data_IF_322333600936
#
_entry.id   IF_322333600936
#
_cell.length_a   1.000
_cell.length_b   1.000
_cell.length_c   1.000
_cell.angle_alpha   90.00
_cell.angle_beta   90.00
_cell.angle_gamma   90.00
#
_symmetry.space_group_name_H-M   'P 1'
#
loop_
_entity.id
_entity.type
_entity.pdbx_description
1 polymer ?
#
# COMPACT_ATOMS: atom_id res chain seq x y z
N UNK A 1 5.97 -2.51 -25.57
CA UNK A 1 4.35 -2.83 -25.19
C UNK A 1 4.33 -1.39 -24.04
N UNK A 2 2.77 -0.90 -24.05
CA UNK A 2 2.13 -0.21 -23.10
C UNK A 2 2.09 -0.79 -21.87
N UNK A 3 1.96 -0.09 -20.15
CA UNK A 3 1.71 -0.40 -19.28
C UNK A 3 0.08 -1.64 -19.38
N UNK A 4 -0.59 -0.72 -20.20
CA UNK A 4 -2.04 -1.56 -20.35
C UNK A 4 -2.00 -2.46 -21.25
N UNK A 5 -0.82 -2.84 -22.32
CA UNK A 5 -1.10 -4.20 -23.41
C UNK A 5 -0.33 -5.14 -22.10
N UNK A 6 0.66 -4.47 -21.21
CA UNK A 6 1.11 -5.60 -20.31
C UNK A 6 0.19 -6.29 -19.35
N UNK A 7 -0.55 -5.66 -19.02
CA UNK A 7 -1.58 -5.71 -17.93
C UNK A 7 -2.45 -7.34 -18.48
N UNK A 8 -3.14 -6.31 -19.51
CA UNK A 8 -3.93 -7.43 -20.39
C UNK A 8 -3.58 -9.01 -20.74
N UNK A 9 -2.62 -8.54 -21.28
CA UNK A 9 -1.66 -10.29 -21.45
C UNK A 9 -1.43 -10.88 -20.19
N UNK A 10 -0.90 -10.27 -19.14
CA UNK A 10 -1.20 -11.01 -17.79
C UNK A 10 -2.20 -11.29 -16.98
N UNK A 11 -3.33 -10.91 -17.39
CA UNK A 11 -4.87 -10.59 -16.72
C UNK A 11 -4.84 -12.27 -18.20
N UNK A 12 -5.23 -12.41 -18.87
CA UNK A 12 -5.27 -13.16 -19.97
C UNK A 12 -4.81 -14.70 -19.60
N UNK A 13 -3.44 -14.40 -19.61
CA UNK A 13 -2.57 -15.14 -18.90
C UNK A 13 -3.09 -15.94 -17.63
N UNK A 14 -2.88 -15.54 -16.70
CA UNK A 14 -3.85 -16.02 -15.30
C UNK A 14 -5.07 -16.60 -15.36
N UNK A 15 -6.39 -15.70 -16.05
CA UNK A 15 -7.86 -16.20 -16.76
C UNK A 15 -7.62 -17.69 -17.24
N UNK A 16 -6.60 -17.88 -18.10
CA UNK A 16 -6.77 -19.01 -19.22
C UNK A 16 -5.98 -20.24 -18.16
N UNK A 17 -5.08 -19.97 -17.36
CA UNK A 17 -4.20 -20.63 -16.32
C UNK A 17 -5.63 -21.13 -15.52
N UNK A 18 -5.95 -20.39 -14.49
CA UNK A 18 -6.95 -20.69 -13.35
C UNK A 18 -8.10 -21.22 -14.14
N UNK A 19 -8.66 -20.80 -15.53
CA UNK A 19 -10.01 -21.48 -16.07
C UNK A 19 -9.25 -22.93 -16.08
N UNK A 20 -8.41 -23.35 -16.69
CA UNK A 20 -7.33 -24.64 -16.94
C UNK A 20 -7.50 -25.69 -15.61
N UNK A 21 -7.23 -25.23 -14.63
CA UNK A 21 -6.92 -26.04 -13.08
C UNK A 21 -8.13 -26.58 -12.88
N UNK A 22 -7.50 -27.35 -11.71
CA UNK A 22 -8.55 -28.29 -10.57
C UNK A 22 -7.86 -28.32 -8.99
N UNK A 23 -8.29 -27.57 -8.75
CA UNK A 23 -9.77 -27.05 -8.78
C UNK A 23 -9.67 -25.72 -9.38
N UNK A 24 -10.04 -24.83 -10.38
CA UNK A 24 -10.50 -23.85 -11.12
C UNK A 24 -10.13 -22.78 -9.88
N UNK A 25 -9.38 -21.87 -10.18
CA UNK A 25 -9.11 -20.47 -9.61
C UNK A 25 -9.01 -18.91 -10.47
N UNK A 26 -8.99 -18.15 -9.44
CA UNK A 26 -8.53 -16.70 -10.01
C UNK A 26 -8.23 -15.69 -9.10
N UNK A 27 -7.26 -14.85 -9.35
CA UNK A 27 -6.32 -14.21 -8.03
C UNK A 27 -7.69 -12.90 -7.73
N UNK A 28 -7.63 -12.54 -6.53
CA UNK A 28 -8.50 -11.77 -6.08
C UNK A 28 -7.66 -10.34 -6.26
N UNK A 29 -6.96 -9.90 -6.87
CA UNK A 29 -6.56 -8.99 -7.81
C UNK A 29 -7.72 -8.41 -8.53
N UNK A 30 -7.89 -8.95 -9.02
CA UNK A 30 -8.96 -8.68 -10.12
C UNK A 30 -10.49 -8.28 -10.19
N UNK A 31 -10.37 -8.69 -8.51
CA UNK A 31 -11.57 -8.10 -8.15
C UNK A 31 -12.03 -6.60 -7.84
N UNK A 32 -10.69 -5.83 -7.76
CA UNK A 32 -10.66 -4.69 -7.61
C UNK A 32 -9.95 -3.39 -8.90
N UNK A 33 -11.13 -3.60 -9.67
CA UNK A 33 -11.82 -2.69 -10.79
C UNK A 33 -12.05 -1.60 -10.19
N UNK A 34 -12.22 -0.48 -10.86
CA UNK A 34 -13.30 0.51 -10.85
C UNK A 34 -14.72 0.19 -9.31
N UNK A 35 -15.28 -0.51 -9.80
CA UNK A 35 -16.65 -1.19 -9.20
C UNK A 35 -16.38 -2.42 -7.99
N UNK A 36 -15.15 -2.82 -8.15
CA UNK A 36 -14.85 -3.95 -6.97
C UNK A 36 -14.20 -2.72 -6.02
N UNK A 37 -13.16 -1.73 -6.50
CA UNK A 37 -13.06 -0.61 -5.17
C UNK A 37 -13.63 0.18 -4.31
N UNK A 38 -14.96 0.65 -5.32
CA UNK A 38 -16.01 1.02 -4.79
C UNK A 38 -17.08 0.18 -3.35
N UNK A 39 -17.08 -0.91 -4.29
CA UNK A 39 -17.82 -2.56 -3.37
C UNK A 39 -16.91 -2.73 -1.98
N UNK A 40 -15.61 -2.73 -2.17
CA UNK A 40 -14.73 -2.69 -1.30
C UNK A 40 -14.78 -1.51 -0.19
N UNK A 41 -14.83 -0.44 -0.20
CA UNK A 41 -15.03 0.76 0.57
C UNK A 41 -16.17 0.70 1.55
N UNK A 42 -17.41 -0.22 0.46
CA UNK A 42 -18.72 -0.39 1.17
C UNK A 42 -18.65 -1.23 2.35
N UNK A 43 -18.01 -2.56 1.99
CA UNK A 43 -17.69 -3.61 2.77
C UNK A 43 -16.70 -2.95 4.09
N UNK A 44 -15.62 -2.06 3.57
CA UNK A 44 -14.78 -1.76 4.86
C UNK A 44 -16.27 -0.66 5.85
N UNK A 45 -16.93 -0.44 5.66
CA UNK A 45 -18.23 0.56 6.18
C UNK A 45 -18.90 -0.29 7.15
N UNK A 46 -18.90 -1.23 6.86
CA UNK A 46 -20.23 -2.22 7.47
C UNK A 46 -19.75 -2.63 8.80
N UNK A 47 -20.57 -3.00 9.92
CA UNK A 47 -20.68 -3.07 11.74
C UNK A 47 -19.61 -4.39 11.47
N UNK A 48 -19.87 -5.47 10.73
CA UNK A 48 -19.73 -6.74 10.87
C UNK A 48 -17.77 -7.04 10.54
N UNK A 49 -17.38 -6.66 9.41
CA UNK A 49 -16.12 -6.26 8.72
C UNK A 49 -15.18 -5.35 9.69
N UNK A 50 -15.18 -5.48 11.18
CA UNK A 50 -14.25 -4.71 12.41
C UNK A 50 -12.36 -4.66 11.91
N UNK A 51 -11.75 -5.11 11.15
CA UNK A 51 -11.25 -4.88 10.38
C UNK A 51 -10.31 -3.64 10.17
N UNK A 52 -10.73 -2.74 9.48
CA UNK A 52 -10.96 -1.49 9.24
C UNK A 52 -10.42 -0.74 10.37
N UNK A 53 -11.99 -0.84 10.94
CA UNK A 53 -11.68 0.41 12.24
C UNK A 53 -10.51 0.07 13.38
N UNK A 54 -10.48 -1.84 13.55
CA UNK A 54 -9.87 -1.73 14.88
C UNK A 54 -7.71 -1.52 14.39
N UNK A 55 -7.55 -1.66 12.71
CA UNK A 55 -6.25 -1.18 12.78
C UNK A 55 -6.40 0.46 12.61
N UNK A 56 -7.37 0.76 12.00
CA UNK A 56 -7.51 2.72 12.43
C UNK A 56 -7.00 3.20 13.80
N UNK A 57 -8.16 2.35 14.53
CA UNK A 57 -7.89 3.05 16.37
C UNK A 57 -6.41 2.27 16.58
N UNK A 58 -5.97 1.65 15.61
CA UNK A 58 -3.97 0.89 17.07
C UNK A 58 -3.30 2.10 16.01
N UNK A 59 -3.70 2.78 14.82
CA UNK A 59 -2.33 3.80 14.27
C UNK A 59 -3.18 4.82 15.32
N UNK A 60 -4.41 5.41 15.20
CA UNK A 60 -4.87 6.54 16.16
C UNK A 60 -4.52 6.62 17.45
N UNK A 61 -4.38 5.79 17.98
CA UNK A 61 -3.74 5.28 19.58
C UNK A 61 -2.11 5.45 19.80
N UNK A 62 -1.71 5.28 18.80
CA UNK A 62 -0.20 4.37 18.60
C UNK A 62 0.77 5.87 18.25
N UNK A 63 -0.02 6.39 16.80
CA UNK A 63 0.99 7.51 16.19
C UNK A 63 1.78 8.54 16.54
N UNK A 64 2.36 8.71 18.04
CA UNK A 64 3.17 9.60 18.50
C UNK A 64 4.19 8.64 18.60
N UNK A 65 3.93 7.39 18.84
CA UNK A 65 4.87 6.35 19.07
C UNK A 65 5.64 5.85 17.67
N UNK A 66 4.65 6.04 16.51
CA UNK A 66 4.87 5.58 15.67
C UNK A 66 6.14 6.82 14.74
N UNK A 67 5.82 8.13 15.37
CA UNK A 67 6.42 9.25 14.63
C UNK A 67 7.56 9.06 14.79
N UNK A 68 8.30 8.57 16.82
CA UNK A 68 9.03 8.51 16.85
C UNK A 68 9.93 8.02 16.31
N UNK A 69 9.71 6.50 15.90
CA UNK A 69 9.75 5.38 15.38
C UNK A 69 10.84 5.95 14.34
N UNK A 70 9.99 6.40 13.43
CA UNK A 70 9.75 6.41 11.75
C UNK A 70 11.02 7.36 11.82
N UNK A 71 11.18 8.67 12.36
CA UNK A 71 12.32 9.83 12.84
C UNK A 71 13.65 9.53 13.03
N UNK A 72 13.57 8.20 13.59
CA UNK A 72 14.87 7.88 14.21
C UNK A 72 16.28 8.53 13.44
N UNK A 73 15.75 7.78 12.06
CA UNK A 73 16.89 8.40 11.24
C UNK A 73 17.18 9.77 10.63
N UNK A 74 15.98 10.74 10.85
CA UNK A 74 15.85 11.84 10.18
C UNK A 74 14.92 11.59 9.21
N UNK A 75 15.03 12.77 8.26
CA UNK A 75 14.55 12.57 6.65
C UNK A 75 14.07 10.94 6.37
N UNK A 76 12.81 10.81 5.88
CA UNK A 76 12.38 9.40 5.44
C UNK A 76 11.34 9.86 4.07
N UNK A 77 11.22 8.67 3.92
CA UNK A 77 10.24 8.12 2.29
C UNK A 77 9.45 7.45 3.37
N UNK A 78 8.21 7.43 3.19
CA UNK A 78 7.01 6.72 3.26
C UNK A 78 6.14 6.39 2.60
N UNK A 79 6.44 5.15 2.15
CA UNK A 79 5.65 4.14 1.41
C UNK A 79 4.61 3.36 1.12
N UNK A 80 3.64 3.55 1.23
CA UNK A 80 2.63 2.47 0.97
C UNK A 80 1.88 1.59 0.19
N UNK A 81 1.83 0.69 0.23
CA UNK A 81 1.79 -0.65 -0.80
C UNK A 81 0.01 -1.01 -0.35
N UNK A 82 -0.27 -0.88 -2.18
CA UNK A 82 -2.30 -0.86 -1.61
C UNK A 82 -2.84 0.15 -0.83
N UNK A 83 -2.74 1.27 -0.92
CA UNK A 83 -3.02 2.72 -0.23
C UNK A 83 -4.60 2.61 -0.36
N UNK A 84 -4.76 2.56 -1.05
CA UNK A 84 -6.64 2.61 -1.12
C UNK A 84 -7.84 4.24 -0.87
N UNK A 85 -7.93 4.05 -0.53
CA UNK A 85 -8.83 5.37 -0.08
C UNK A 85 -7.68 5.99 1.13
N UNK A 86 -6.81 6.04 1.68
CA UNK A 86 -5.61 6.31 2.55
C UNK A 86 -6.31 6.41 3.82
N UNK A 87 -7.48 5.97 4.31
CA UNK A 87 -8.27 6.15 5.66
C UNK A 87 -7.50 6.46 6.73
N UNK A 88 -6.90 5.60 6.72
CA UNK A 88 -5.75 4.64 7.87
C UNK A 88 -4.81 5.57 8.01
N UNK A 89 -3.65 5.99 6.76
CA UNK A 89 -2.35 6.61 6.60
C UNK A 89 -3.08 7.98 6.85
N UNK A 90 -3.86 9.00 6.58
CA UNK A 90 -4.45 9.60 6.83
C UNK A 90 -4.30 10.28 8.63
N UNK A 91 -4.39 9.27 9.36
CA UNK A 91 -4.41 9.70 10.52
C UNK A 91 -2.73 10.11 10.91
N UNK A 92 -1.57 8.99 10.60
CA UNK A 92 -0.31 8.90 10.56
C UNK A 92 -0.09 10.59 10.01
N UNK A 93 -0.31 10.80 8.65
CA UNK A 93 0.15 11.70 7.91
C UNK A 93 -0.48 12.70 8.50
N UNK A 94 -1.12 13.55 8.80
CA UNK A 94 -1.42 14.10 10.21
C UNK A 94 -0.92 14.34 11.15
N UNK A 95 -0.27 13.39 12.26
CA UNK A 95 0.77 13.36 13.12
C UNK A 95 1.94 13.93 12.64
N UNK A 96 2.34 13.23 11.46
CA UNK A 96 3.94 13.41 10.78
C UNK A 96 3.75 15.15 10.45
N UNK A 97 3.00 15.40 9.34
CA UNK A 97 2.86 16.96 9.46
C UNK A 97 2.83 17.96 10.37
N UNK A 98 1.67 17.75 11.20
CA UNK A 98 1.30 18.89 12.71
C UNK A 98 3.03 18.59 13.04
N UNK A 99 3.89 17.99 13.31
CA UNK A 99 5.11 17.79 13.93
C UNK A 99 6.12 17.85 13.51
N UNK A 100 5.83 18.48 12.16
CA UNK A 100 6.95 18.50 10.78
C UNK A 100 8.10 18.30 10.76
N UNK A 101 7.65 16.90 10.66
CA UNK A 101 8.81 15.44 10.59
C UNK A 101 9.07 15.72 8.45
N UNK A 102 10.53 15.45 8.51
CA UNK A 102 10.29 15.57 7.18
C UNK A 102 10.30 14.26 5.94
N UNK A 103 9.54 14.11 5.65
CA UNK A 103 9.42 13.09 4.65
C UNK A 103 8.58 13.34 3.27
N UNK A 104 8.57 12.14 2.67
CA UNK A 104 8.09 12.27 1.09
C UNK A 104 6.86 11.11 1.25
N UNK A 105 5.46 11.28 0.84
CA UNK A 105 4.56 10.26 0.72
C UNK A 105 4.78 9.39 -0.77
N UNK A 106 4.54 8.69 -0.70
CA UNK A 106 4.45 7.74 -1.61
C UNK A 106 3.70 6.21 -1.67
N UNK A 107 2.25 6.09 -1.71
CA UNK A 107 0.83 5.64 -2.27
C UNK A 107 1.44 5.24 -3.40
N UNK A 108 0.95 3.65 -3.05
CA UNK A 108 1.01 2.40 -4.47
C UNK A 108 -0.10 1.80 -4.62
N UNK A 109 -0.71 1.77 -5.53
CA UNK A 109 -2.02 1.01 -5.53
C UNK A 109 -1.71 0.78 -7.36
N UNK A 110 -2.11 -0.79 -7.65
CA UNK A 110 -3.01 -1.05 -8.76
C UNK A 110 -3.84 -0.22 -9.81
N UNK A 111 -5.20 0.98 -9.02
CA UNK A 111 -5.90 1.11 -9.48
C UNK A 111 -5.22 2.93 -9.15
N UNK A 112 -5.36 3.28 -10.60
CA UNK A 112 -4.78 5.06 -10.69
C UNK A 112 -5.72 5.79 -10.67
N UNK A 113 -7.46 5.23 -10.27
CA UNK A 113 -8.27 5.95 -9.65
C UNK A 113 -8.04 6.00 -8.34
N UNK A 114 -7.59 5.24 -7.55
CA UNK A 114 -7.54 5.26 -6.39
C UNK A 114 -6.51 6.13 -5.91
N UNK A 115 -5.02 5.95 -6.67
CA UNK A 115 -3.78 7.25 -6.22
C UNK A 115 -5.10 8.88 -6.51
N UNK A 116 -4.98 8.87 -7.61
CA UNK A 116 -5.73 10.07 -7.70
C UNK A 116 -6.78 10.55 -7.04
N UNK A 117 -7.69 10.06 -6.51
CA UNK A 117 -8.44 9.81 -5.31
C UNK A 117 -7.60 10.37 -4.28
N UNK A 118 -7.35 9.35 -3.50
CA UNK A 118 -6.25 9.93 -2.66
C UNK A 118 -5.66 10.95 -2.57
N UNK A 119 -4.28 11.19 -3.78
CA UNK A 119 -4.06 12.51 -3.87
C UNK A 119 -4.52 13.94 -3.51
N UNK A 120 -6.13 13.82 -4.28
CA UNK A 120 -7.17 14.72 -4.46
C UNK A 120 -6.83 15.15 -2.98
N UNK A 121 -7.74 14.03 -2.56
CA UNK A 121 -7.99 13.91 -0.98
C UNK A 121 -7.14 14.77 0.20
N UNK A 122 -5.93 14.62 -0.25
CA UNK A 122 -4.81 14.86 0.56
C UNK A 122 -4.20 16.07 0.23
N UNK A 123 -4.19 16.82 -0.78
CA UNK A 123 -4.38 17.74 -1.43
C UNK A 123 -5.22 19.19 -0.26
N UNK A 124 -5.93 18.31 -0.32
CA UNK A 124 -7.23 19.41 0.41
C UNK A 124 -7.16 19.01 2.10
N UNK A 125 -6.93 17.74 2.63
CA UNK A 125 -6.53 17.40 4.18
C UNK A 125 -5.32 18.57 4.70
N UNK A 126 -3.95 18.21 3.66
CA UNK A 126 -2.92 18.46 4.25
C UNK A 126 -1.98 18.99 2.86
N UNK A 127 -2.61 20.47 2.56
CA UNK A 127 -1.89 21.02 1.87
C UNK A 127 -0.16 21.11 1.53
N UNK A 128 0.35 20.80 2.65
CA UNK A 128 1.46 21.11 3.02
C UNK A 128 2.37 20.13 2.56
N UNK A 129 1.72 18.66 2.14
CA UNK A 129 2.23 17.03 2.29
C UNK A 129 3.02 16.94 0.67
N UNK A 130 4.09 16.36 0.62
CA UNK A 130 4.44 16.12 -0.80
C UNK A 130 4.04 14.75 -1.00
N UNK A 131 3.39 14.68 -2.14
CA UNK A 131 2.97 13.69 -2.25
C UNK A 131 3.19 12.56 -3.58
N UNK A 132 3.85 12.14 -3.76
CA UNK A 132 4.44 10.73 -5.07
C UNK A 132 3.62 9.94 -4.88
N UNK A 133 2.35 10.09 -5.79
CA UNK A 133 1.74 8.86 -6.11
C UNK A 133 1.88 7.96 -7.25
N UNK A 134 1.77 6.35 -7.71
CA UNK A 134 2.62 5.62 -8.41
C UNK A 134 1.58 4.27 -8.91
N UNK A 135 1.50 4.07 -9.72
CA UNK A 135 0.56 3.22 -10.30
C UNK A 135 1.22 2.04 -10.67
N UNK A 136 0.60 0.59 -9.88
CA UNK A 136 1.92 -0.60 -9.65
C UNK A 136 1.36 -1.38 -9.22
N UNK A 137 1.93 -2.50 -9.67
CA UNK A 137 2.34 -3.59 -8.62
C UNK A 137 3.19 -3.81 -7.63
N UNK A 138 2.99 -4.37 -6.46
CA UNK A 138 3.85 -4.19 -5.08
C UNK A 138 5.12 -4.33 -5.59
N UNK A 139 5.12 -6.18 -6.77
CA UNK A 139 6.65 -6.08 -7.34
C UNK A 139 7.53 -5.23 -7.78
N UNK A 140 6.81 -4.84 -8.94
CA UNK A 140 7.37 -3.78 -9.65
C UNK A 140 7.86 -2.45 -8.97
N UNK A 141 7.57 -1.86 -7.98
CA UNK A 141 7.87 -0.67 -7.56
C UNK A 141 9.07 -1.57 -6.15
N UNK A 142 8.87 -2.58 -5.93
CA UNK A 142 10.07 -2.87 -5.13
C UNK A 142 11.05 -2.98 -5.79
N UNK A 143 11.32 -3.97 -6.98
CA UNK A 143 12.32 -4.05 -7.81
C UNK A 143 12.48 -1.96 -7.74
N UNK A 144 11.79 -1.46 -8.06
CA UNK A 144 12.57 -0.31 -8.62
C UNK A 144 13.09 0.50 -7.09
N UNK A 145 12.34 0.61 -6.06
CA UNK A 145 12.54 0.93 -5.18
C UNK A 145 14.32 0.30 -4.62
N UNK A 146 14.47 -1.12 -4.65
CA UNK A 146 15.80 -1.39 -4.83
C UNK A 146 16.89 -0.63 -5.37
N UNK A 147 16.64 0.14 -6.13
CA UNK A 147 17.58 0.84 -6.58
C UNK A 147 17.59 2.37 -5.80
N UNK A 148 17.08 2.73 -5.29
CA UNK A 148 16.50 4.11 -4.78
C UNK A 148 17.05 4.01 -3.45
N UNK A 149 18.64 4.37 -3.02
CA UNK A 149 19.03 4.41 -2.13
C UNK A 149 19.35 6.00 -0.98
N UNK A 150 18.64 6.82 -1.51
CA UNK A 150 19.04 8.84 -0.94
C UNK A 150 18.63 8.64 0.27
N UNK A 151 17.30 8.02 0.74
CA UNK A 151 16.74 8.26 1.90
C UNK A 151 16.00 7.11 2.78
N UNK A 152 16.31 6.58 4.04
CA UNK A 152 15.86 5.53 5.01
C UNK A 152 14.15 5.98 4.70
N UNK A 153 13.61 4.66 4.45
CA UNK A 153 12.39 4.03 3.70
C UNK A 153 11.49 3.30 5.12
N UNK A 154 10.10 4.01 4.86
CA UNK A 154 9.47 3.11 5.62
C UNK A 154 8.27 3.04 4.75
N UNK A 155 8.42 1.35 4.80
CA UNK A 155 7.46 0.34 3.53
C UNK A 155 5.85 0.56 4.94
N UNK A 156 4.97 0.60 4.68
CA UNK A 156 3.59 0.42 5.07
C UNK A 156 2.80 -0.55 4.29
N UNK A 157 2.08 -1.53 4.74
CA UNK A 157 1.34 -2.74 4.44
C UNK A 157 0.35 -2.65 5.10
N UNK A 158 -0.79 -2.05 5.06
CA UNK A 158 -1.92 -2.72 5.86
C UNK A 158 -3.35 -3.07 5.56
N UNK A 159 -4.13 -3.35 6.31
CA UNK A 159 -5.43 -3.84 5.96
C UNK A 159 -5.65 -5.37 5.74
N UNK A 160 -4.26 -5.73 6.52
CA UNK A 160 -4.16 -7.33 6.21
C UNK A 160 -3.92 -7.98 4.92
N UNK A 161 -3.22 -7.23 4.08
CA UNK A 161 -3.26 -7.42 2.79
C UNK A 161 -2.70 -8.46 1.84
N UNK A 162 -1.42 -9.04 2.53
CA UNK A 162 -0.83 -9.81 3.04
C UNK A 162 -1.38 -11.00 2.84
N UNK A 163 -2.48 -11.07 3.88
CA UNK A 163 -3.50 -12.78 3.57
C UNK A 163 -4.37 -12.55 2.32
N UNK A 164 -4.00 -11.86 1.51
CA UNK A 164 -4.36 -11.90 0.01
C UNK A 164 -3.91 -13.22 -0.85
N UNK A 165 -2.33 -13.33 0.06
CA UNK A 165 -1.20 -14.06 -1.24
C UNK A 165 -1.27 -15.62 -0.13
N UNK A 166 -1.47 -16.64 -1.07
CA UNK A 166 -0.86 -18.07 -0.45
C UNK A 166 0.39 -17.80 -0.16
N UNK A 167 0.80 -18.93 0.84
CA UNK A 167 1.62 -18.93 2.14
C UNK A 167 3.16 -18.72 0.78
N UNK A 168 3.31 -19.33 -0.02
CA UNK A 168 4.79 -19.19 -0.26
C UNK A 168 4.87 -17.86 -0.99
N UNK A 169 3.80 -17.39 -1.84
CA UNK A 169 3.43 -15.80 -2.55
C UNK A 169 3.68 -15.13 -1.13
N UNK A 170 3.35 -14.91 0.08
CA UNK A 170 3.86 -14.26 1.15
C UNK A 170 4.98 -13.97 1.38
N UNK A 171 5.58 -15.44 2.01
CA UNK A 171 7.00 -15.76 1.52
C UNK A 171 8.06 -14.78 0.95
N UNK A 172 7.59 -14.90 -0.55
CA UNK A 172 8.29 -14.38 -1.36
C UNK A 172 8.09 -12.85 -1.62
N UNK A 173 7.10 -12.09 -1.04
CA UNK A 173 6.60 -10.85 -0.70
C UNK A 173 7.75 -10.26 0.11
N UNK A 174 7.65 -11.06 1.39
CA UNK A 174 8.81 -10.72 2.50
C UNK A 174 10.14 -10.72 2.15
N UNK A 175 10.77 -11.70 1.55
CA UNK A 175 11.89 -11.65 0.89
C UNK A 175 12.35 -10.24 0.21
N UNK A 176 11.55 -10.04 -0.89
CA UNK A 176 11.85 -8.98 -1.24
C UNK A 176 11.78 -7.79 -0.60
N UNK A 177 11.29 -7.32 0.17
CA UNK A 177 10.90 -6.15 0.78
C UNK A 177 12.05 -6.46 1.41
N UNK A 178 12.76 -7.42 2.78
CA UNK A 178 13.67 -7.67 3.07
C UNK A 178 15.01 -6.92 1.96
N UNK A 179 15.31 -7.46 0.87
CA UNK A 179 15.92 -7.40 0.00
C UNK A 179 16.19 -6.50 -0.82
N UNK A 180 15.30 -4.90 -0.43
CA UNK A 180 15.44 -3.69 -0.67
C UNK A 180 15.25 -2.49 0.35
N UNK A 181 15.46 -3.40 1.54
CA UNK A 181 15.41 -2.98 2.64
C UNK A 181 16.70 -2.54 3.05
N UNK A 182 17.34 -1.45 3.72
CA UNK A 182 18.63 -1.53 4.65
C UNK A 182 18.52 -1.31 6.02
N UNK A 183 19.23 -1.45 6.73
CA UNK A 183 19.41 -1.24 8.40
C UNK A 183 18.91 -0.30 8.80
N UNK A 184 18.37 0.71 8.60
CA UNK A 184 17.43 2.12 8.46
C UNK A 184 16.33 2.66 7.66
N UNK A 185 15.89 1.37 7.31
CA UNK A 185 14.56 1.37 6.88
C UNK A 185 14.05 0.42 7.92
N UNK A 186 12.63 0.70 7.97
CA UNK A 186 11.67 0.18 8.34
C UNK A 186 9.99 -0.50 7.99
N UNK A 187 9.57 -1.72 8.08
CA UNK A 187 8.39 -2.18 7.82
C UNK A 187 6.89 -2.44 8.81
N UNK A 188 6.03 -1.56 8.36
CA UNK A 188 5.17 -1.76 9.43
C UNK A 188 3.87 -2.16 8.79
N UNK A 189 3.59 -3.30 9.23
CA UNK A 189 2.77 -3.97 8.43
C UNK A 189 1.51 -4.29 10.00
N UNK A 190 0.39 -4.88 9.27
CA UNK A 190 -1.00 -5.15 9.83
C UNK A 190 -1.49 -6.70 9.31
N UNK A 191 -1.40 -7.52 10.40
CA UNK A 191 -1.80 -9.07 10.40
C UNK A 191 -3.01 -9.65 11.28
#
# INVERSE_FOLDING_TARGET
MTKQETFQLEFENHVTEGLKAFPKFLSSKYIYDDRGDELFQQIMALPEYYLTEAEYNIIDTHKDNLRKVFNTHGAFDLIELGAGDGKKTKVLLKELVTNKVDFTYIPIDISQHAIDDLTNSLTTLLPDLEVQGEQGTYFKVLERLATYNKRPKVIIVLGSNIGNLDHPQAIDFLIKIKDVMSDQDFLFMGV
#
